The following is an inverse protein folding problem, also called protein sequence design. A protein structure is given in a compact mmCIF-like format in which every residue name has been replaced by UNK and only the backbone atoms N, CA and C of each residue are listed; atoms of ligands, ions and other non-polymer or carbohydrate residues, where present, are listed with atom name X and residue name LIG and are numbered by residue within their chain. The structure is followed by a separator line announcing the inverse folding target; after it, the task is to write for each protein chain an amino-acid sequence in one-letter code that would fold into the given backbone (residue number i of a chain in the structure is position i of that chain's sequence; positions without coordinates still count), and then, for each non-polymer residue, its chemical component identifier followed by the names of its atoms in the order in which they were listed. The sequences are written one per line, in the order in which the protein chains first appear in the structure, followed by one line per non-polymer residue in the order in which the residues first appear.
data_IF_660484251644
#
_entry.id   IF_660484251644
#
_cell.length_a   1.000
_cell.length_b   1.000
_cell.length_c   1.000
_cell.angle_alpha   90.00
_cell.angle_beta   90.00
_cell.angle_gamma   90.00
#
_symmetry.space_group_name_H-M   'P 1'
#
loop_
_entity.id
_entity.type
_entity.pdbx_description
1 polymer ?
#
# COMPACT_ATOMS: atom_id res chain seq x y z
N UNK A 1 -10.53 15.93 -1.29
CA UNK A 1 -11.92 15.11 -0.92
C UNK A 1 -11.70 14.01 -1.58
N UNK A 2 -12.11 12.64 -1.08
CA UNK A 2 -11.64 11.22 -2.02
C UNK A 2 -12.66 10.89 -2.63
N UNK A 3 -12.74 10.37 -3.53
CA UNK A 3 -13.81 9.66 -4.92
C UNK A 3 -14.09 8.38 -4.53
N UNK A 4 -15.09 7.81 -3.96
CA UNK A 4 -15.46 6.48 -4.41
C UNK A 4 -16.05 6.11 -5.23
N UNK A 5 -16.22 5.23 -6.21
CA UNK A 5 -16.82 4.65 -7.44
C UNK A 5 -17.57 4.00 -7.44
N UNK A 6 -18.92 3.56 -6.85
CA UNK A 6 -20.43 2.94 -6.42
C UNK A 6 -20.82 2.17 -7.76
N UNK A 7 -20.60 0.97 -7.56
CA UNK A 7 -20.89 0.18 -8.80
C UNK A 7 -21.98 -0.94 -8.85
N UNK A 8 -22.83 -0.59 -8.82
CA UNK A 8 -23.93 -1.33 -8.16
C UNK A 8 -25.57 -0.98 -9.06
N UNK A 9 -26.60 -1.82 -9.79
CA UNK A 9 -27.41 -1.60 -10.71
C UNK A 9 -28.93 -1.43 -10.01
N UNK A 10 -28.65 -1.33 -8.22
CA UNK A 10 -29.41 -0.92 -7.99
C UNK A 10 -29.97 0.41 -7.06
N UNK A 11 -30.52 0.81 -8.04
CA UNK A 11 -30.68 2.32 -7.61
C UNK A 11 -30.78 2.44 -6.16
N UNK A 12 -31.94 2.28 -5.60
CA UNK A 12 -32.17 2.26 -4.29
C UNK A 12 -30.70 1.95 -3.44
N UNK A 13 -30.04 1.29 -3.78
CA UNK A 13 -28.96 0.69 -2.94
C UNK A 13 -27.49 1.66 -2.77
N UNK A 14 -27.55 2.24 -4.16
CA UNK A 14 -26.65 3.19 -4.25
C UNK A 14 -26.98 4.30 -4.01
N UNK A 15 -28.34 5.01 -4.06
CA UNK A 15 -28.76 6.13 -3.46
C UNK A 15 -28.68 6.26 -1.97
N UNK A 16 -28.49 5.19 -1.29
CA UNK A 16 -28.56 5.55 0.18
C UNK A 16 -26.92 5.22 0.44
N UNK A 17 -26.31 3.92 -0.19
CA UNK A 17 -24.89 4.61 -0.48
C UNK A 17 -23.84 5.69 -0.43
N UNK A 18 -24.56 6.73 -1.36
CA UNK A 18 -24.31 7.97 -1.87
C UNK A 18 -24.31 9.02 -0.63
N UNK A 19 -25.35 8.98 -0.51
CA UNK A 19 -26.06 9.79 0.96
C UNK A 19 -25.39 9.52 1.90
N UNK A 20 -24.96 8.32 2.54
CA UNK A 20 -23.88 8.41 3.33
C UNK A 20 -22.33 8.61 3.13
N UNK A 21 -22.10 8.44 2.11
CA UNK A 21 -20.39 9.11 2.11
C UNK A 21 -20.65 10.23 1.85
N UNK A 22 -21.38 10.73 1.12
CA UNK A 22 -21.96 12.24 1.33
C UNK A 22 -21.49 13.32 2.63
N UNK A 23 -22.63 12.77 3.92
CA UNK A 23 -22.61 13.16 5.03
C UNK A 23 -21.05 12.51 5.96
N UNK A 24 -20.66 11.83 5.09
CA UNK A 24 -19.19 12.05 5.78
C UNK A 24 -18.11 12.45 4.82
N UNK A 25 -18.23 13.23 3.88
CA UNK A 25 -17.28 14.19 3.10
C UNK A 25 -16.51 13.42 2.16
N UNK A 26 -16.87 12.15 1.72
CA UNK A 26 -16.56 11.88 0.33
C UNK A 26 -17.47 12.46 -0.84
N UNK A 27 -16.80 12.12 -2.03
CA UNK A 27 -17.30 12.18 -3.40
C UNK A 27 -17.73 10.66 -4.11
N UNK A 28 -18.93 11.32 -4.27
CA UNK A 28 -19.54 9.92 -4.71
C UNK A 28 -19.58 9.65 -6.33
N UNK A 29 -19.29 8.57 -6.93
CA UNK A 29 -19.33 8.48 -8.00
C UNK A 29 -19.94 7.34 -8.30
N UNK A 30 -21.15 7.34 -9.58
CA UNK A 30 -21.76 5.89 -9.73
C UNK A 30 -21.71 5.58 -11.06
N UNK A 31 -22.01 3.89 -11.18
CA UNK A 31 -22.14 3.25 -12.54
C UNK A 31 -23.10 2.33 -12.34
N UNK A 32 -23.87 2.04 -13.24
CA UNK A 32 -24.95 1.21 -12.87
C UNK A 32 -24.73 -0.22 -14.15
N UNK A 33 -23.32 0.19 -14.46
CA UNK A 33 -22.97 -1.58 -14.81
C UNK A 33 -21.47 -2.07 -14.93
N UNK A 34 -20.97 -3.03 -15.28
CA UNK A 34 -19.33 -2.89 -15.46
C UNK A 34 -19.01 -2.65 -16.24
N UNK A 35 -19.92 -2.20 -17.59
CA UNK A 35 -19.37 -1.67 -18.91
C UNK A 35 -18.98 0.11 -18.46
N UNK A 36 -20.19 0.60 -17.92
CA UNK A 36 -20.13 2.14 -17.11
C UNK A 36 -18.69 2.63 -16.19
N UNK A 37 -18.73 1.34 -15.44
CA UNK A 37 -17.34 1.53 -14.21
C UNK A 37 -16.07 1.24 -15.36
N UNK A 38 -15.96 0.26 -16.49
CA UNK A 38 -14.78 0.01 -17.35
C UNK A 38 -14.21 1.95 -17.89
N UNK A 39 -15.56 2.15 -18.55
CA UNK A 39 -15.68 3.64 -19.16
C UNK A 39 -14.91 5.05 -18.47
N UNK A 40 -15.63 4.83 -16.79
CA UNK A 40 -15.69 5.67 -15.96
C UNK A 40 -13.63 5.64 -15.64
N UNK A 41 -13.87 4.23 -15.59
CA UNK A 41 -11.81 4.07 -15.15
C UNK A 41 -11.06 4.41 -15.95
N UNK A 42 -11.30 4.75 -17.00
CA UNK A 42 -10.78 5.08 -18.54
C UNK A 42 -10.08 6.01 -17.92
N UNK A 43 -10.83 7.18 -17.86
CA UNK A 43 -10.54 8.61 -17.31
C UNK A 43 -10.47 8.91 -16.39
N UNK A 44 -10.99 8.50 -15.39
CA UNK A 44 -10.80 8.72 -13.77
C UNK A 44 -10.37 7.94 -12.96
N UNK A 45 -9.42 8.55 -11.58
CA UNK A 45 -9.07 7.52 -10.85
C UNK A 45 -9.92 7.46 -9.50
N UNK A 46 -10.76 7.09 -9.01
CA UNK A 46 -11.81 6.77 -7.62
C UNK A 46 -10.25 6.39 -6.32
N UNK A 47 -10.67 7.10 -5.42
CA UNK A 47 -9.79 6.67 -4.19
C UNK A 47 -10.07 5.26 -3.78
N UNK A 48 -11.24 4.61 -4.05
CA UNK A 48 -11.79 3.37 -3.67
C UNK A 48 -13.17 3.01 -4.78
N UNK A 49 -13.60 1.59 -4.82
CA UNK A 49 -15.08 1.35 -5.21
C UNK A 49 -15.58 0.22 -4.67
N UNK A 50 -16.71 0.32 -4.51
CA UNK A 50 -17.54 -0.08 -3.59
C UNK A 50 -18.04 -0.91 -5.25
N UNK A 51 -18.13 -2.52 -4.92
CA UNK A 51 -18.50 -3.52 -6.09
C UNK A 51 -19.76 -4.05 -5.97
N UNK A 52 -20.93 -4.20 -6.83
CA UNK A 52 -21.14 -5.75 -6.82
C UNK A 52 -21.02 -6.32 -7.45
N UNK A 53 -21.54 -7.54 -7.79
CA UNK A 53 -20.75 -9.29 -8.61
C UNK A 53 -22.07 -9.19 -9.02
N UNK A 54 -23.15 -8.86 -8.89
CA UNK A 54 -24.45 -9.50 -10.07
C UNK A 54 -24.69 -7.46 -10.82
N UNK A 55 -24.18 -7.56 -11.78
CA UNK A 55 -24.04 -6.77 -12.33
C UNK A 55 -24.57 -7.53 -13.97
N UNK A 56 -25.36 -6.18 -14.43
CA UNK A 56 -25.88 -6.60 -15.88
C UNK A 56 -24.56 -6.21 -16.77
N UNK A 57 -24.67 -6.96 -17.84
CA UNK A 57 -23.33 -7.44 -18.90
C UNK A 57 -22.09 -7.74 -18.43
N UNK A 58 -21.31 -6.81 -18.35
CA UNK A 58 -19.70 -7.31 -18.00
C UNK A 58 -20.19 -7.56 -16.03
N UNK A 59 -20.28 -8.79 -15.64
CA UNK A 59 -19.98 -8.95 -14.33
C UNK A 59 -19.35 -8.51 -13.06
N UNK A 60 -19.64 -8.09 -11.85
CA UNK A 60 -18.34 -7.67 -11.41
C UNK A 60 -17.11 -8.53 -11.00
N UNK A 61 -17.83 -9.96 -11.04
CA UNK A 61 -16.62 -10.86 -11.27
C UNK A 61 -15.47 -11.12 -12.67
N UNK A 62 -16.11 -10.69 -13.44
CA UNK A 62 -15.06 -10.26 -14.51
C UNK A 62 -14.64 -8.95 -14.84
N UNK A 63 -15.03 -8.03 -14.25
CA UNK A 63 -14.22 -6.57 -13.51
C UNK A 63 -13.53 -6.42 -12.98
N UNK A 64 -13.77 -7.10 -11.66
CA UNK A 64 -12.71 -7.33 -10.26
C UNK A 64 -11.10 -6.96 -10.70
N UNK A 65 -11.03 -8.26 -11.47
CA UNK A 65 -9.39 -8.91 -12.24
C UNK A 65 -8.83 -7.64 -13.02
N UNK A 66 -9.35 -6.80 -13.74
CA UNK A 66 -9.48 -5.70 -14.50
C UNK A 66 -9.09 -4.17 -14.21
N UNK A 67 -9.23 -4.55 -12.49
CA UNK A 67 -9.41 -3.15 -11.89
C UNK A 67 -7.98 -3.14 -11.48
N UNK A 68 -6.51 -2.22 -11.74
CA UNK A 68 -5.80 -2.58 -11.38
C UNK A 68 -5.07 -0.91 -10.40
N UNK A 69 -4.84 -1.52 -9.19
CA UNK A 69 -4.04 -0.69 -8.10
C UNK A 69 -4.98 0.77 -7.56
N UNK A 70 -6.47 0.14 -7.56
CA UNK A 70 -7.55 0.70 -6.77
C UNK A 70 -7.37 -0.43 -6.04
N UNK A 71 -7.82 -0.06 -4.26
CA UNK A 71 -8.74 -0.59 -3.53
C UNK A 71 -9.94 -0.97 -4.38
N UNK A 72 -10.76 -2.41 -3.85
CA UNK A 72 -12.00 -2.87 -4.19
C UNK A 72 -12.65 -3.46 -2.57
N UNK A 73 -13.49 -2.91 -2.40
CA UNK A 73 -14.59 -3.56 -1.39
C UNK A 73 -15.81 -4.36 -2.24
N UNK A 74 -16.01 -5.71 -2.38
CA UNK A 74 -17.17 -6.20 -3.05
C UNK A 74 -18.17 -6.33 -1.80
N UNK A 75 -19.31 -5.90 -2.57
CA UNK A 75 -20.82 -5.71 -1.84
C UNK A 75 -21.86 -6.62 -2.62
N UNK A 76 -21.73 -7.56 -1.89
CA UNK A 76 -23.33 -8.96 -2.85
C UNK A 76 -23.68 -9.65 -1.40
N UNK A 77 -24.56 -9.75 -2.89
CA UNK A 77 -25.76 -11.36 -1.40
C UNK A 77 -25.06 -12.26 -1.25
N UNK A 78 -23.76 -12.61 -2.13
CA UNK A 78 -23.45 -14.09 -1.72
C UNK A 78 -22.64 -14.02 -0.34
N UNK A 79 -22.81 -15.22 0.65
CA UNK A 79 -22.44 -15.20 1.65
C UNK A 79 -21.48 -16.45 2.00
N UNK A 80 -21.06 -17.36 0.84
CA UNK A 80 -20.62 -18.41 1.17
C UNK A 80 -18.70 -18.27 1.60
N UNK A 81 -18.07 -19.16 2.24
CA UNK A 81 -17.00 -18.48 2.82
C UNK A 81 -16.14 -18.74 1.07
N UNK A 82 -16.29 -19.95 0.59
CA UNK A 82 -16.01 -20.22 -0.56
C UNK A 82 -15.64 -18.90 -1.55
N UNK A 83 -16.64 -18.46 -1.37
CA UNK A 83 -17.23 -16.89 -2.79
C UNK A 83 -16.03 -15.95 -2.04
N UNK A 84 -16.09 -15.70 -1.02
CA UNK A 84 -15.42 -14.65 -0.41
C UNK A 84 -14.06 -14.77 -0.29
N UNK A 85 -13.17 -16.06 -0.45
CA UNK A 85 -12.08 -16.33 -0.60
C UNK A 85 -11.52 -16.44 -1.91
N UNK A 86 -12.65 -16.81 -2.77
CA UNK A 86 -11.96 -16.17 -4.56
C UNK A 86 -12.10 -15.29 -4.63
N UNK A 87 -12.59 -14.68 -4.01
CA UNK A 87 -13.00 -12.94 -4.28
C UNK A 87 -11.60 -12.23 -3.84
N UNK A 88 -11.05 -12.58 -2.43
CA UNK A 88 -9.90 -11.64 -2.22
C UNK A 88 -8.97 -12.24 -2.94
N UNK A 89 -8.90 -13.85 -3.53
CA UNK A 89 -7.43 -13.91 -4.18
C UNK A 89 -7.33 -13.48 -5.77
N UNK A 90 -8.67 -13.00 -6.34
CA UNK A 90 -9.41 -12.22 -7.42
C UNK A 90 -8.54 -11.05 -7.53
N UNK A 91 -8.44 -10.60 -6.09
CA UNK A 91 -8.13 -9.12 -6.14
C UNK A 91 -9.25 -8.26 -5.20
N UNK A 92 -9.95 -8.95 -4.92
CA UNK A 92 -10.92 -7.63 -3.70
C UNK A 92 -9.97 -7.94 -2.32
N UNK A 93 -9.98 -6.02 -2.07
CA UNK A 93 -9.50 -5.36 -0.74
C UNK A 93 -9.98 -5.98 -0.06
N UNK A 94 -11.62 -5.80 0.42
CA UNK A 94 -12.07 -6.49 1.31
C UNK A 94 -13.59 -6.96 0.85
N UNK A 95 -14.25 -7.71 1.35
CA UNK A 95 -16.01 -8.45 1.22
C UNK A 95 -17.09 -7.60 2.24
N UNK A 96 -17.75 -7.29 1.74
CA UNK A 96 -19.73 -7.06 2.70
C UNK A 96 -20.45 -7.78 1.93
N UNK A 97 -21.40 -8.27 3.19
CA UNK A 97 -22.42 -9.24 2.45
C UNK A 97 -23.50 -7.97 2.35
N UNK A 98 -24.53 -8.29 1.88
CA UNK A 98 -25.92 -7.71 2.05
C UNK A 98 -26.52 -8.95 2.33
N UNK A 99 -27.51 -8.23 3.23
CA UNK A 99 -27.89 -6.92 3.82
C UNK A 99 -26.76 -6.04 4.52
N UNK A 100 -26.43 -5.41 4.79
CA UNK A 100 -25.14 -4.61 5.46
C UNK A 100 -25.98 -3.29 6.37
N UNK A 101 -24.82 -3.08 6.85
CA UNK A 101 -25.28 -1.93 8.10
C UNK A 101 -24.43 -0.27 7.40
N UNK A 102 -24.66 0.94 7.47
CA UNK A 102 -24.22 1.73 7.10
C UNK A 102 -22.39 1.99 7.75
N UNK A 103 -23.14 1.42 9.06
CA UNK A 103 -21.82 1.86 10.14
C UNK A 103 -20.89 1.06 9.81
N UNK A 104 -20.91 -0.56 9.03
CA UNK A 104 -19.63 -1.71 8.65
C UNK A 104 -19.43 -1.18 7.51
N UNK A 105 -20.23 -0.56 6.62
CA UNK A 105 -19.56 -0.22 4.89
C UNK A 105 -18.80 0.63 5.68
N UNK A 106 -18.83 2.19 6.67
CA UNK A 106 -18.00 3.46 6.71
C UNK A 106 -16.90 2.95 7.52
N UNK A 107 -16.77 1.75 8.53
CA UNK A 107 -15.69 1.14 8.98
C UNK A 107 -14.80 0.59 8.27
N UNK A 108 -15.37 0.19 6.77
CA UNK A 108 -14.29 -1.29 6.19
C UNK A 108 -13.75 0.26 5.02
N UNK A 109 -14.64 1.00 4.22
CA UNK A 109 -13.96 2.06 3.36
C UNK A 109 -12.87 2.78 4.17
N UNK A 110 -13.41 3.49 5.69
CA UNK A 110 -11.99 3.82 6.18
C UNK A 110 -10.98 3.23 6.42
N UNK A 111 -10.92 1.96 6.60
CA UNK A 111 -10.17 1.17 7.04
C UNK A 111 -9.03 1.07 5.39
N UNK A 112 -9.75 0.69 4.38
CA UNK A 112 -9.25 0.41 3.34
C UNK A 112 -8.79 1.75 2.56
N UNK A 113 -9.27 3.15 2.78
CA UNK A 113 -8.51 4.38 2.37
C UNK A 113 -7.43 4.68 3.32
N UNK A 114 -7.27 4.24 4.63
CA UNK A 114 -6.21 4.32 5.10
C UNK A 114 -5.10 3.48 4.99
N UNK A 115 -5.50 2.21 4.05
CA UNK A 115 -4.35 1.33 3.84
C UNK A 115 -3.98 2.12 2.69
N UNK A 116 -4.88 2.62 1.38
CA UNK A 116 -4.98 3.36 0.38
C UNK A 116 -4.03 4.49 0.53
N UNK A 117 -4.08 5.05 1.61
CA UNK A 117 -3.26 6.32 1.94
C UNK A 117 -2.04 6.55 2.52
N UNK A 118 -2.13 5.01 3.56
CA UNK A 118 -0.79 4.22 4.01
C UNK A 118 -0.17 3.95 3.00
N UNK A 119 -0.47 3.43 1.47
CA UNK A 119 0.60 2.91 0.26
C UNK A 119 0.92 4.15 -0.21
N UNK A 120 0.58 6.00 0.75
CA UNK A 120 1.83 6.75 0.36
C UNK A 120 2.70 7.08 1.56
N UNK A 121 1.80 6.58 2.85
CA UNK A 121 2.78 6.83 4.24
C UNK A 121 3.31 5.63 4.69
N UNK A 122 2.67 4.41 4.07
CA UNK A 122 3.04 3.18 4.76
C UNK A 122 4.31 2.56 3.78
N UNK A 123 4.00 3.27 2.37
CA UNK A 123 5.45 2.72 1.49
C UNK A 123 6.49 3.38 1.68
N UNK A 124 6.59 4.41 2.41
CA UNK A 124 7.20 5.45 2.26
C UNK A 124 7.97 5.44 3.77
N UNK A 125 8.79 5.14 4.31
CA UNK A 125 9.75 5.13 5.43
C UNK A 125 10.43 6.68 5.56
N UNK A 126 10.75 7.35 5.79
CA UNK A 126 11.11 8.59 6.59
C UNK A 126 11.91 8.86 7.38
N UNK A 127 12.78 8.99 7.12
CA UNK A 127 14.17 8.94 8.66
C UNK A 127 14.95 10.37 8.91
N UNK A 128 14.34 11.23 9.54
CA UNK A 128 15.09 12.75 8.71
C UNK A 128 14.44 13.66 7.34
N UNK A 129 15.56 13.80 6.72
CA UNK A 129 15.73 14.38 4.98
C UNK A 129 15.45 12.94 4.07
N UNK A 130 16.03 11.92 4.70
CA UNK A 130 15.50 10.37 3.56
C UNK A 130 14.36 9.96 3.83
N UNK A 131 13.76 10.00 2.18
CA UNK A 131 12.29 9.40 1.83
C UNK A 131 12.63 8.30 1.48
N UNK A 132 12.22 6.86 1.93
CA UNK A 132 12.63 5.42 0.86
C UNK A 132 11.21 4.97 0.89
N UNK A 133 11.01 4.55 -0.77
CA UNK A 133 9.36 3.96 -1.53
C UNK A 133 9.80 2.55 -0.94
N UNK A 134 8.86 1.89 -0.62
CA UNK A 134 8.88 0.33 -0.60
C UNK A 134 8.63 -0.25 -1.82
N UNK A 135 7.48 0.56 -2.55
CA UNK A 135 7.32 -0.32 -3.70
C UNK A 135 7.89 -0.16 -4.88
N UNK A 136 8.46 1.08 -5.12
CA UNK A 136 9.48 1.41 -5.90
C UNK A 136 11.15 0.93 -6.32
N UNK A 137 11.22 0.95 -4.32
CA UNK A 137 12.51 0.79 -4.42
C UNK A 137 13.15 2.23 -4.49
N UNK A 138 12.44 3.44 -4.35
CA UNK A 138 13.43 4.12 -4.79
C UNK A 138 13.92 5.05 -3.21
N UNK A 139 14.99 5.86 -3.41
CA UNK A 139 15.72 6.70 -1.82
C UNK A 139 15.76 7.95 -2.50
N UNK A 140 15.72 8.75 -1.58
CA UNK A 140 15.77 10.05 -1.79
C UNK A 140 16.05 10.63 -0.46
N UNK A 141 16.95 12.05 -0.85
CA UNK A 141 17.82 12.57 0.76
C UNK A 141 17.26 14.27 0.14
N UNK A 142 16.36 14.86 0.86
CA UNK A 142 15.95 16.21 0.26
C UNK A 142 15.38 16.13 -0.90
N UNK A 143 14.88 15.11 -1.59
CA UNK A 143 14.09 15.40 -3.10
C UNK A 143 15.39 14.80 -3.92
N UNK A 144 16.94 14.75 -3.86
CA UNK A 144 17.60 14.23 -4.21
C UNK A 144 17.71 12.64 -4.76
N UNK A 145 17.64 12.20 -5.51
CA UNK A 145 17.57 10.41 -5.89
C UNK A 145 18.99 9.76 -5.14
N UNK A 146 18.84 8.84 -4.61
CA UNK A 146 20.39 8.17 -4.35
C UNK A 146 20.18 6.63 -4.87
N UNK A 147 21.16 6.12 -5.66
CA UNK A 147 21.12 4.95 -6.26
C UNK A 147 21.81 4.03 -5.25
N UNK A 148 21.12 3.02 -4.62
CA UNK A 148 21.50 1.87 -3.67
C UNK A 148 21.58 0.56 -4.54
N UNK A 149 22.47 0.23 -4.27
CA UNK A 149 22.32 -1.24 -4.88
C UNK A 149 21.49 -2.20 -3.44
N UNK A 150 21.00 -3.28 -4.21
CA UNK A 150 19.62 -4.23 -3.35
C UNK A 150 20.05 -4.47 -1.74
N UNK A 151 21.75 -4.97 -1.56
CA UNK A 151 22.18 -5.06 -0.67
C UNK A 151 22.11 -3.39 0.74
N UNK A 152 22.63 -2.52 0.24
CA UNK A 152 22.59 -1.12 0.65
C UNK A 152 21.08 -0.71 0.74
N UNK A 153 20.51 -1.27 0.13
CA UNK A 153 18.55 -0.46 -0.05
C UNK A 153 18.42 -1.60 1.20
N UNK A 154 18.62 -2.71 1.35
CA UNK A 154 17.76 -3.55 2.09
C UNK A 154 18.66 -3.35 3.36
N UNK A 155 19.74 -3.07 3.96
CA UNK A 155 20.54 -2.18 4.99
C UNK A 155 19.24 -1.31 5.11
N UNK A 156 19.50 -0.12 4.60
CA UNK A 156 18.34 0.98 4.56
C UNK A 156 17.53 0.56 5.29
N UNK A 157 16.58 0.44 4.36
CA UNK A 157 15.16 -0.65 4.91
C UNK A 157 15.14 -0.71 6.52
N UNK A 158 15.67 -1.76 6.40
CA UNK A 158 16.06 -2.34 7.39
C UNK A 158 16.16 -1.83 9.61
N UNK A 159 17.55 -0.60 8.81
CA UNK A 159 17.64 0.35 10.25
C UNK A 159 16.18 1.61 9.74
N UNK A 160 15.58 1.74 9.03
CA UNK A 160 14.27 2.94 8.60
C UNK A 160 13.22 2.12 9.28
N UNK A 161 12.88 1.14 9.61
CA UNK A 161 12.43 0.30 10.18
C UNK A 161 12.55 0.16 11.81
N UNK A 162 13.43 0.10 11.90
CA UNK A 162 13.76 0.30 13.53
C UNK A 162 14.85 1.70 13.68
N UNK A 163 14.10 2.70 13.70
CA UNK A 163 15.21 4.12 13.56
C UNK A 163 15.86 3.95 15.17
N UNK A 164 15.28 3.92 16.29
CA UNK A 164 16.14 3.97 17.60
C UNK A 164 16.64 3.02 18.21
N UNK A 165 16.85 2.34 17.25
CA UNK A 165 17.51 0.08 17.97
C UNK A 165 18.74 0.24 17.35
N UNK A 166 19.65 0.20 18.13
CA UNK A 166 20.72 -0.63 17.44
C UNK A 166 20.68 -2.08 16.88
N UNK A 167 20.72 -2.46 15.50
CA UNK A 167 20.67 -3.29 14.74
C UNK A 167 22.23 -4.80 15.09
N UNK A 168 22.06 -5.69 15.68
CA UNK A 168 23.03 -6.38 15.74
C UNK A 168 23.94 -6.66 14.32
N UNK A 169 25.13 -6.92 13.86
CA UNK A 169 25.64 -7.85 12.90
C UNK A 169 24.90 -8.83 12.48
N UNK A 170 24.57 -10.10 13.54
CA UNK A 170 23.90 -10.58 12.90
C UNK A 170 22.48 -11.38 12.79
N UNK A 171 21.82 -10.43 13.42
CA UNK A 171 20.56 -9.94 12.79
C UNK A 171 20.24 -9.10 12.13
N UNK A 172 21.51 -8.21 11.58
CA UNK A 172 21.10 -7.57 10.13
C UNK A 172 21.36 -8.52 9.21
N UNK A 173 22.37 -9.86 9.04
CA UNK A 173 22.17 -10.90 8.08
C UNK A 173 21.11 -11.57 8.25
N UNK A 174 20.69 -11.83 9.27
CA UNK A 174 19.40 -12.54 9.16
C UNK A 174 18.53 -12.22 8.26
N UNK A 175 17.77 -11.05 8.90
CA UNK A 175 16.48 -10.47 8.28
C UNK A 175 17.12 -9.76 6.58
N UNK A 176 17.97 -9.40 6.16
CA UNK A 176 18.59 -9.26 5.02
C UNK A 176 18.37 -10.34 4.29
N UNK A 177 18.65 -11.62 4.46
CA UNK A 177 19.19 -12.77 4.14
C UNK A 177 17.94 -13.38 2.63
N UNK A 178 16.71 -12.78 2.88
CA UNK A 178 15.76 -13.23 1.81
C UNK A 178 16.10 -12.41 0.88
N UNK A 179 16.55 -11.11 0.95
CA UNK A 179 16.82 -10.09 -0.27
C UNK A 179 18.21 -10.34 -0.89
N UNK A 180 19.22 -10.73 -0.01
CA UNK A 180 20.49 -10.39 -0.73
C UNK A 180 21.31 -12.17 0.32
N UNK A 181 21.45 -12.88 -0.14
CA UNK A 181 21.22 -14.69 0.37
C UNK A 181 22.79 -14.43 0.48
N UNK A 182 23.53 -13.83 -0.59
CA UNK A 182 25.32 -13.95 -0.86
C UNK A 182 26.09 -12.94 0.28
N UNK A 183 25.26 -11.72 0.94
CA UNK A 183 25.84 -11.11 2.04
C UNK A 183 26.22 -12.23 3.41
N UNK A 184 27.37 -11.84 3.26
CA UNK A 184 28.62 -12.33 4.13
C UNK A 184 28.50 -11.47 5.47
N UNK A 185 28.95 -11.33 7.25
CA UNK A 185 29.22 -10.68 7.70
C UNK A 185 30.60 -9.54 7.37
N UNK A 186 31.97 -10.35 6.27
CA UNK A 186 32.71 -9.73 5.94
C UNK A 186 32.76 -8.61 4.94
N UNK A 187 31.35 -8.93 3.94
CA UNK A 187 30.95 -8.12 3.24
C UNK A 187 29.81 -6.84 3.74
N UNK A 188 29.47 -7.54 4.83
CA UNK A 188 27.77 -6.07 5.38
C UNK A 188 28.89 -4.96 5.75
N UNK A 189 30.31 -4.51 6.02
CA UNK A 189 30.77 -3.67 6.42
C UNK A 189 31.25 -2.94 5.41
N UNK A 190 31.37 -3.47 4.15
CA UNK A 190 32.08 -3.14 3.13
C UNK A 190 30.55 -2.38 2.51
N UNK A 191 29.40 -2.65 2.44
CA UNK A 191 27.81 -2.18 2.41
C UNK A 191 27.60 -1.45 2.46
N UNK A 192 27.71 -1.23 4.77
CA UNK A 192 27.22 -0.24 5.16
C UNK A 192 28.36 0.98 4.97
N UNK A 193 29.15 0.93 4.72
CA UNK A 193 30.61 2.14 4.14
C UNK A 193 30.36 3.05 3.06
N UNK A 194 30.09 1.73 1.93
CA UNK A 194 29.41 2.17 0.35
C UNK A 194 28.32 2.77 1.01
N UNK A 195 26.95 2.67 1.67
CA UNK A 195 25.95 3.05 2.08
C UNK A 195 26.15 4.74 2.53
N UNK A 196 26.88 4.42 3.85
CA UNK A 196 26.99 5.81 4.48
C UNK A 196 27.77 7.06 3.30
N UNK A 197 28.76 6.38 2.60
CA UNK A 197 29.57 6.94 1.72
C UNK A 197 28.43 7.82 0.88
N UNK A 198 27.73 7.35 0.07
CA UNK A 198 26.36 7.78 -0.66
C UNK A 198 25.57 8.87 -0.24
N UNK A 199 24.58 8.34 1.32
CA UNK A 199 23.55 9.39 2.01
C UNK A 199 25.05 10.37 2.15
N UNK A 200 26.14 10.11 2.44
CA UNK A 200 26.79 11.34 3.13
C UNK A 200 26.99 12.56 1.74
N UNK A 201 27.31 11.94 0.58
CA UNK A 201 27.66 12.74 -0.53
C UNK A 201 26.73 13.66 -0.87
N UNK A 202 25.38 13.53 -0.43
CA UNK A 202 24.09 14.70 -0.45
C UNK A 202 23.92 15.23 0.39
N UNK A 203 24.34 15.13 1.49
CA UNK A 203 23.86 16.26 2.71
C UNK A 203 25.30 16.31 3.55
N UNK A 204 26.12 16.04 3.26
CA UNK A 204 27.60 15.76 4.22
C UNK A 204 26.65 15.41 5.81
N UNK A 205 26.11 15.04 6.24
CA UNK A 205 25.58 14.39 7.32
C UNK A 205 25.87 12.63 7.27
N UNK A 206 26.42 12.28 8.49
CA UNK A 206 26.46 10.91 8.84
C UNK A 206 25.33 10.31 9.20
N UNK A 207 24.33 9.52 8.82
CA UNK A 207 23.47 8.82 9.05
C UNK A 207 23.23 7.75 9.69
N UNK A 208 24.04 6.92 9.42
CA UNK A 208 24.27 5.66 9.88
C UNK A 208 25.88 5.81 11.26
N UNK A 209 25.25 5.41 12.54
CA UNK A 209 26.42 5.04 13.33
C UNK A 209 26.88 3.97 13.86
N UNK A 210 27.48 3.59 13.65
CA UNK A 210 28.45 2.47 14.74
C UNK A 210 28.61 1.92 15.82
N UNK A 211 28.01 1.33 16.82
CA UNK A 211 27.54 0.67 18.01
C UNK A 211 29.03 0.34 18.45
N UNK A 212 30.27 0.53 18.84
CA UNK A 212 30.87 -0.29 18.74
C UNK A 212 30.62 -1.67 19.29
N UNK A 213 31.70 -3.07 18.68
CA UNK A 213 31.53 -4.17 18.96
C UNK A 213 29.64 -4.86 19.12
N UNK A 214 28.75 -4.04 18.77
CA UNK A 214 27.41 -4.40 19.12
C UNK A 214 26.64 -3.93 17.51
N UNK A 215 26.81 -3.63 16.60
CA UNK A 215 26.45 -3.56 15.61
C UNK A 215 25.61 -1.91 14.89
N UNK A 216 25.16 -1.50 14.65
CA UNK A 216 24.61 -0.09 13.88
C UNK A 216 23.16 0.25 14.16
N UNK A 217 22.77 1.75 13.81
CA UNK A 217 21.85 2.45 14.05
C UNK A 217 21.45 3.66 13.12
N UNK A 218 20.29 4.34 12.81
CA UNK A 218 20.39 5.55 12.40
C UNK A 218 20.14 6.54 13.80
N UNK A 219 21.31 7.84 13.33
CA UNK A 219 21.58 8.73 14.05
C UNK A 219 20.98 9.96 13.55
#
# INVERSE_FOLDING_TARGET
MKTILIVDDDIYIGDMIEDVLSREGYHAARAYSGTEALMYLSSNRPDLILLDLMLPGLSGEELLPLIKGIPVIVVSAKAEVSDKVELLLAGASDYITKPFSTEELLARITVQLRKSSAGTAGDLLTFDSICLNLNTRAVEISGVPVHLTQTEYAILKLLMQNPSQVITKSVMLDRISEDTPDCTESSLKVHISNLRRKLKNVERKDYIEAVWGIGFKLN
#
